data_IF_205995124258
#
_entry.id   IF_205995124258
#
_cell.length_a   1.000
_cell.length_b   1.000
_cell.length_c   1.000
_cell.angle_alpha   90.00
_cell.angle_beta   90.00
_cell.angle_gamma   90.00
#
_symmetry.space_group_name_H-M   'P 1'
#
loop_
_entity.id
_entity.type
_entity.pdbx_description
1 polymer ?
#
# COMPACT_ATOMS: atom_id res chain seq x y z
N UNK A 1 1.51 52.85 -46.51
CA UNK A 1 2.99 52.37 -47.01
C UNK A 1 3.20 52.59 -45.36
N UNK A 2 3.84 51.04 -45.10
CA UNK A 2 4.03 51.17 -43.20
C UNK A 2 5.25 51.54 -42.78
N UNK A 3 4.87 52.27 -41.32
CA UNK A 3 6.12 53.00 -40.50
C UNK A 3 6.47 51.96 -39.44
N UNK A 4 8.05 51.72 -38.98
CA UNK A 4 8.46 51.75 -37.72
C UNK A 4 8.44 50.36 -36.99
N UNK A 5 9.62 49.72 -36.78
CA UNK A 5 9.89 48.84 -36.23
C UNK A 5 10.79 49.37 -34.63
N UNK A 6 10.82 49.02 -33.63
CA UNK A 6 11.84 48.88 -32.58
C UNK A 6 11.21 48.15 -31.48
N UNK A 7 11.92 47.32 -30.66
CA UNK A 7 12.65 47.05 -29.17
C UNK A 7 11.04 46.49 -28.33
N UNK A 8 11.71 45.48 -27.42
CA UNK A 8 10.81 44.91 -26.26
C UNK A 8 10.18 43.66 -26.26
N UNK A 9 10.41 42.69 -25.41
CA UNK A 9 10.39 42.48 -24.04
C UNK A 9 10.40 40.98 -23.55
N UNK A 10 12.09 40.87 -23.32
CA UNK A 10 12.54 39.34 -22.30
C UNK A 10 11.02 39.60 -21.59
N UNK A 11 10.39 38.30 -21.92
CA UNK A 11 9.89 37.70 -20.87
C UNK A 11 9.87 36.42 -20.31
N UNK A 12 10.81 36.25 -19.31
CA UNK A 12 11.21 34.88 -18.44
C UNK A 12 9.59 34.57 -18.27
N UNK A 13 9.22 33.73 -18.37
CA UNK A 13 8.52 32.71 -18.35
C UNK A 13 9.02 31.54 -17.71
N UNK A 14 8.97 31.39 -16.36
CA UNK A 14 9.37 30.30 -15.43
C UNK A 14 8.58 29.11 -15.32
N UNK A 15 10.03 28.35 -15.72
CA UNK A 15 9.82 27.08 -15.33
C UNK A 15 9.70 26.67 -13.94
N UNK A 16 8.72 26.80 -13.33
CA UNK A 16 8.19 26.51 -11.94
C UNK A 16 8.36 24.51 -11.95
N UNK A 17 9.54 24.44 -11.47
CA UNK A 17 9.97 22.85 -11.19
C UNK A 17 8.85 22.98 -10.01
N UNK A 18 7.96 21.89 -10.43
CA UNK A 18 7.00 21.20 -9.29
C UNK A 18 7.83 20.06 -8.60
N UNK A 19 8.60 21.11 -7.30
CA UNK A 19 9.46 20.02 -6.34
C UNK A 19 8.28 19.34 -6.06
N UNK A 20 7.35 18.10 -6.09
CA UNK A 20 7.42 17.10 -5.33
C UNK A 20 7.95 16.91 -4.23
N UNK A 21 7.41 17.79 -3.64
CA UNK A 21 8.58 17.70 -1.92
C UNK A 21 7.67 15.91 -1.35
N UNK A 22 8.79 15.74 -0.91
CA UNK A 22 8.25 13.97 -0.40
C UNK A 22 7.70 14.42 0.57
N UNK A 23 6.51 13.43 0.46
CA UNK A 23 4.98 13.18 1.35
C UNK A 23 6.16 12.46 2.45
N UNK A 24 6.16 13.06 3.41
CA UNK A 24 6.65 12.74 4.45
C UNK A 24 5.74 11.52 4.83
N UNK A 25 5.66 10.07 4.47
CA UNK A 25 4.64 9.19 5.39
C UNK A 25 4.52 9.78 7.10
N UNK A 26 3.65 9.82 7.46
CA UNK A 26 3.11 9.82 8.75
C UNK A 26 3.62 8.26 9.36
N UNK A 27 4.70 8.59 10.44
CA UNK A 27 4.93 7.52 11.32
C UNK A 27 3.58 6.73 11.68
N UNK A 28 3.29 5.82 10.95
CA UNK A 28 2.07 4.86 11.58
C UNK A 28 2.08 3.96 12.67
N UNK A 29 1.52 3.81 13.39
CA UNK A 29 1.22 3.30 15.12
C UNK A 29 0.99 1.79 14.63
N UNK A 30 1.50 0.67 15.04
CA UNK A 30 1.15 -0.45 15.26
C UNK A 30 -0.51 -0.44 16.29
N UNK A 31 -1.21 -1.53 15.82
CA UNK A 31 -2.48 -1.71 16.72
C UNK A 31 -2.15 -3.54 16.66
N UNK A 32 -2.64 -3.50 17.48
CA UNK A 32 -3.28 -5.30 18.05
C UNK A 32 -4.70 -5.47 17.33
N UNK A 33 -4.70 -6.37 16.54
CA UNK A 33 -6.20 -6.92 15.55
C UNK A 33 -6.77 -8.15 16.07
N UNK A 34 -7.86 -8.68 15.66
CA UNK A 34 -8.27 -9.51 15.89
C UNK A 34 -6.70 -10.66 15.54
N UNK A 35 -6.83 -11.86 16.32
CA UNK A 35 -5.90 -12.84 16.28
C UNK A 35 -5.96 -13.92 15.35
N UNK A 36 -5.63 -14.28 14.29
CA UNK A 36 -5.40 -15.29 13.54
C UNK A 36 -5.96 -16.38 13.44
N UNK A 37 -7.31 -17.27 13.44
CA UNK A 37 -7.83 -18.94 13.95
C UNK A 37 -6.10 -19.72 13.59
N UNK A 38 -5.53 -19.57 12.79
CA UNK A 38 -4.93 -20.58 12.84
C UNK A 38 -3.41 -20.27 13.17
N UNK A 39 -2.62 -20.91 14.46
CA UNK A 39 -1.46 -20.57 14.80
C UNK A 39 -0.38 -21.32 13.93
N UNK A 40 0.33 -20.28 13.09
CA UNK A 40 1.18 -20.92 11.61
C UNK A 40 2.40 -20.42 11.45
N UNK A 41 3.45 -20.38 10.78
CA UNK A 41 4.13 -19.33 10.79
C UNK A 41 4.67 -19.67 9.13
N UNK A 42 5.55 -19.00 8.32
CA UNK A 42 6.45 -19.19 7.66
C UNK A 42 4.75 -18.83 6.19
N UNK A 43 3.68 -18.20 6.39
CA UNK A 43 2.87 -18.07 5.32
C UNK A 43 2.75 -16.96 4.15
N UNK A 44 2.28 -17.58 3.33
CA UNK A 44 2.16 -16.53 2.14
C UNK A 44 0.83 -15.57 2.62
N UNK A 45 1.23 -14.17 2.16
CA UNK A 45 0.09 -12.89 2.17
C UNK A 45 -0.17 -12.17 0.81
N UNK A 46 -1.92 -11.61 0.61
CA UNK A 46 -1.91 -11.03 -0.58
C UNK A 46 -3.23 -10.12 0.11
N UNK A 47 -3.01 -8.57 -0.32
CA UNK A 47 -3.84 -7.78 -0.08
C UNK A 47 -5.04 -8.25 -1.29
N UNK A 48 -6.59 -8.16 -1.11
CA UNK A 48 -6.98 -8.34 -2.34
C UNK A 48 -8.27 -7.83 -2.51
N UNK A 49 -8.78 -6.82 -3.21
CA UNK A 49 -10.22 -6.41 -2.59
C UNK A 49 -10.43 -5.52 -1.82
N UNK A 50 -9.20 -5.22 -0.38
CA UNK A 50 -9.42 -4.55 0.58
C UNK A 50 -9.70 -5.77 2.01
N UNK A 51 -9.25 -6.81 1.51
CA UNK A 51 -9.08 -8.02 2.21
C UNK A 51 -7.30 -8.25 2.63
N UNK A 52 -6.93 -8.89 3.51
CA UNK A 52 -6.08 -9.38 3.56
C UNK A 52 -6.03 -11.30 3.42
N UNK A 53 -5.38 -12.04 2.91
CA UNK A 53 -5.51 -13.67 2.55
C UNK A 53 -4.39 -14.14 3.27
N UNK A 54 -4.27 -15.11 3.84
CA UNK A 54 -3.34 -15.73 4.44
C UNK A 54 -3.54 -17.32 4.12
N UNK A 55 -2.40 -17.66 3.34
CA UNK A 55 -2.40 -19.22 2.73
C UNK A 55 -1.27 -19.84 3.34
N UNK A 56 -1.58 -20.91 3.30
CA UNK A 56 -0.77 -22.15 3.62
C UNK A 56 0.10 -21.68 5.48
N UNK A 57 1.28 -22.12 4.98
CA UNK A 57 2.67 -22.23 6.36
C UNK A 57 2.55 -23.47 7.17
N UNK A 58 3.14 -23.26 8.10
CA UNK A 58 3.44 -24.24 8.82
C UNK A 58 2.55 -24.36 10.78
N UNK A 59 1.95 -25.39 10.60
CA UNK A 59 1.51 -25.44 12.26
C UNK A 59 2.64 -25.84 13.02
N UNK A 60 2.76 -26.04 14.18
CA UNK A 60 3.11 -26.46 15.17
C UNK A 60 3.02 -27.87 15.38
N UNK A 61 3.96 -28.84 14.80
CA UNK A 61 3.53 -30.38 15.20
C UNK A 61 3.07 -31.05 13.41
N UNK A 62 2.92 -30.27 12.46
CA UNK A 62 2.57 -30.77 11.35
C UNK A 62 3.96 -30.89 10.58
N UNK A 63 4.32 -31.66 10.10
CA UNK A 63 5.32 -31.99 9.15
C UNK A 63 5.33 -31.53 7.75
N UNK A 64 4.23 -31.10 7.52
CA UNK A 64 3.56 -30.37 5.87
C UNK A 64 3.22 -28.94 6.23
N UNK A 65 3.18 -28.65 5.00
CA UNK A 65 2.15 -27.04 4.55
C UNK A 65 0.65 -27.03 5.18
N UNK A 66 0.14 -26.66 5.52
CA UNK A 66 -1.37 -26.01 5.97
C UNK A 66 -1.70 -26.43 4.49
N UNK A 67 -3.06 -27.07 4.20
CA UNK A 67 -3.84 -26.30 3.15
C UNK A 67 -4.86 -24.96 3.43
N UNK A 68 -4.82 -24.46 4.68
CA UNK A 68 -5.45 -23.23 5.07
C UNK A 68 -5.28 -22.03 4.42
N UNK A 69 -6.45 -21.66 4.21
CA UNK A 69 -7.15 -20.04 3.58
C UNK A 69 -7.22 -19.20 4.49
N UNK A 70 -7.20 -18.20 5.27
CA UNK A 70 -8.29 -17.40 6.22
C UNK A 70 -7.91 -16.11 5.01
N UNK A 71 -8.99 -15.28 4.87
CA UNK A 71 -9.59 -14.37 4.79
C UNK A 71 -9.41 -12.83 5.94
N UNK A 72 -8.87 -12.34 6.22
CA UNK A 72 -9.03 -11.09 6.94
C UNK A 72 -10.07 -9.96 6.69
N UNK A 73 -10.83 -9.36 6.71
CA UNK A 73 -11.69 -8.16 7.15
C UNK A 73 -11.72 -7.10 7.70
N UNK A 74 -10.39 -6.02 7.28
CA UNK A 74 -10.03 -4.61 8.20
C UNK A 74 -11.39 -3.72 8.39
N UNK A 75 -11.95 -3.91 7.83
CA UNK A 75 -13.42 -2.96 7.97
C UNK A 75 -13.99 -3.11 9.04
N UNK A 76 -14.08 -5.02 9.66
CA UNK A 76 -14.68 -5.88 10.70
C UNK A 76 -13.78 -5.84 11.67
N UNK A 77 -12.61 -6.40 12.02
CA UNK A 77 -12.05 -7.08 12.22
C UNK A 77 -12.30 -8.43 12.65
N UNK A 78 -12.43 -9.31 11.56
CA UNK A 78 -12.53 -10.47 11.42
C UNK A 78 -12.10 -11.33 10.65
N UNK A 79 -12.04 -12.43 11.09
CA UNK A 79 -11.34 -13.26 10.10
C UNK A 79 -12.10 -14.68 9.78
N UNK A 80 -12.38 -15.17 8.59
CA UNK A 80 -12.92 -16.06 7.62
C UNK A 80 -12.12 -17.19 7.28
N UNK A 81 -12.62 -18.96 6.94
CA UNK A 81 -11.58 -19.57 6.85
C UNK A 81 -12.68 -19.60 4.52
N UNK A 82 -11.79 -19.90 3.74
CA UNK A 82 -12.06 -19.94 2.52
C UNK A 82 -11.81 -21.32 1.74
#
# INVERSE_FOLDING_TARGET
MARVVFAGILLCTVLASIATAPVAQSKGQWVTRAPAPLKRTEVAVAAVRGKIYVVGGFQQGLSFVTPAVEEYDPAIDTWRER
#
